data_IF_240738269129
#
_entry.id   IF_240738269129
#
_cell.length_a   1.000
_cell.length_b   1.000
_cell.length_c   1.000
_cell.angle_alpha   90.00
_cell.angle_beta   90.00
_cell.angle_gamma   90.00
#
_symmetry.space_group_name_H-M   'P 1'
#
loop_
_entity.id
_entity.type
_entity.pdbx_description
1 polymer ?
#
# COMPACT_ATOMS: atom_id res chain seq x y z
N UNK A 1 8.17 -0.06 -2.91
CA UNK A 1 8.16 1.16 -2.24
C UNK A 1 7.88 0.63 -0.05
N UNK A 2 8.32 1.58 0.78
CA UNK A 2 8.46 1.25 1.93
C UNK A 2 8.86 2.65 2.41
N UNK A 3 8.22 2.95 3.90
CA UNK A 3 8.57 3.95 4.17
C UNK A 3 8.26 3.83 5.86
N UNK A 4 8.14 4.61 6.68
CA UNK A 4 7.98 4.69 7.97
C UNK A 4 8.78 3.43 8.82
N UNK A 5 8.47 3.30 10.48
CA UNK A 5 8.82 1.84 10.74
C UNK A 5 8.91 0.58 11.09
N UNK A 6 7.80 0.55 9.49
CA UNK A 6 7.09 -0.85 9.46
C UNK A 6 8.35 -1.75 8.61
N UNK A 7 9.21 -0.46 8.15
CA UNK A 7 10.47 -0.79 7.43
C UNK A 7 11.04 -2.26 7.75
N UNK A 8 11.50 -2.17 9.48
CA UNK A 8 12.15 -2.86 10.13
C UNK A 8 12.38 -4.10 9.99
N UNK A 9 10.66 -4.42 9.39
CA UNK A 9 10.62 -6.17 9.44
C UNK A 9 11.52 -6.77 8.11
N UNK A 10 11.71 -6.05 7.18
CA UNK A 10 12.30 -6.52 5.84
C UNK A 10 13.53 -5.52 5.33
N UNK A 11 13.76 -4.49 5.82
CA UNK A 11 14.93 -3.57 5.76
C UNK A 11 16.38 -4.01 5.42
N UNK A 12 16.53 -5.29 5.98
CA UNK A 12 17.89 -5.69 6.29
C UNK A 12 17.84 -7.08 5.53
N UNK A 13 16.93 -7.40 4.67
CA UNK A 13 17.30 -8.04 3.94
C UNK A 13 17.64 -7.87 2.44
N UNK A 14 18.63 -9.22 1.73
CA UNK A 14 18.88 -8.55 0.27
C UNK A 14 17.88 -8.92 -0.70
N UNK A 15 17.72 -7.45 -1.42
CA UNK A 15 16.70 -7.73 -2.28
C UNK A 15 17.27 -7.78 -3.79
N UNK A 16 18.34 -7.58 -3.74
CA UNK A 16 19.01 -7.18 -5.04
C UNK A 16 17.96 -6.04 -6.02
N UNK A 17 18.25 -5.60 -7.62
CA UNK A 17 17.74 -4.64 -8.09
C UNK A 17 17.45 -5.68 -9.42
N UNK A 18 16.58 -4.58 -10.21
CA UNK A 18 15.79 -4.55 -11.33
C UNK A 18 16.34 -3.50 -12.78
N UNK A 19 17.24 -3.91 -13.23
CA UNK A 19 17.64 -3.17 -14.20
C UNK A 19 18.15 -1.71 -13.78
N UNK A 20 19.20 -2.11 -12.37
CA UNK A 20 19.71 -0.95 -11.49
C UNK A 20 18.97 -0.25 -10.33
N UNK A 21 17.32 -0.50 -10.76
CA UNK A 21 16.63 -0.32 -9.84
C UNK A 21 16.64 -1.02 -8.10
N UNK A 22 17.11 -0.26 -7.40
CA UNK A 22 16.77 -1.48 -5.80
C UNK A 22 15.09 -1.97 -5.61
N UNK A 23 15.02 -2.95 -5.28
CA UNK A 23 13.62 -3.83 -5.54
C UNK A 23 12.75 -3.28 -4.05
N UNK A 24 13.57 -3.14 -3.35
CA UNK A 24 13.56 -2.12 -2.43
C UNK A 24 13.66 -0.50 -1.83
N UNK A 25 12.47 0.31 -2.25
CA UNK A 25 12.76 1.85 -2.39
C UNK A 25 12.13 2.33 -1.27
N UNK A 26 13.17 2.58 -0.30
CA UNK A 26 12.65 3.24 1.47
C UNK A 26 12.79 4.89 0.30
N UNK A 27 11.46 5.59 0.84
CA UNK A 27 11.14 6.61 0.79
C UNK A 27 11.54 7.61 2.12
N UNK A 28 11.49 6.94 3.28
CA UNK A 28 12.26 7.81 4.07
C UNK A 28 10.69 7.90 5.81
N UNK A 29 10.50 8.47 6.39
CA UNK A 29 9.75 8.38 8.22
C UNK A 29 8.04 8.45 7.15
N UNK A 30 7.24 8.27 8.03
CA UNK A 30 6.14 8.01 8.19
C UNK A 30 5.24 9.43 7.48
N UNK A 31 6.20 10.91 7.84
CA UNK A 31 5.26 12.18 6.66
C UNK A 31 5.81 11.90 5.17
N UNK A 32 6.72 11.05 4.66
CA UNK A 32 7.42 10.56 3.55
C UNK A 32 5.81 9.79 2.70
N UNK A 33 4.84 9.40 3.83
CA UNK A 33 3.80 9.27 2.43
C UNK A 33 3.56 10.42 1.43
N UNK A 34 3.63 11.20 1.83
CA UNK A 34 3.60 12.38 0.65
C UNK A 34 4.19 12.16 -0.50
N UNK A 35 5.76 11.93 -0.41
CA UNK A 35 6.60 11.61 -1.61
C UNK A 35 5.77 10.25 -2.22
N UNK A 36 5.18 9.27 -1.47
CA UNK A 36 4.98 7.85 -1.87
C UNK A 36 3.37 8.37 -3.33
N UNK A 37 3.00 9.32 -2.38
CA UNK A 37 1.78 9.96 -3.16
C UNK A 37 2.10 10.88 -4.21
N UNK A 38 3.20 11.67 -4.41
CA UNK A 38 3.66 12.18 -5.54
C UNK A 38 4.33 10.94 -6.60
N UNK A 39 5.07 9.73 -6.25
CA UNK A 39 5.65 8.99 -7.01
C UNK A 39 4.28 8.50 -7.88
N UNK A 40 3.12 7.72 -6.86
CA UNK A 40 1.83 7.28 -7.65
C UNK A 40 0.88 8.14 -8.67
N UNK A 41 1.26 9.62 -8.23
CA UNK A 41 0.34 9.92 -8.94
C UNK A 41 1.27 10.56 -10.35
N UNK A 42 2.82 10.55 -10.50
CA UNK A 42 3.67 10.98 -11.80
C UNK A 42 3.57 9.28 -12.37
N UNK A 43 3.40 8.03 -12.12
CA UNK A 43 3.10 7.16 -12.40
C UNK A 43 1.71 7.20 -13.19
N UNK A 44 0.41 7.96 -12.53
CA UNK A 44 -0.60 7.81 -13.26
C UNK A 44 -0.53 8.67 -14.28
N UNK A 45 0.17 9.89 -14.52
CA UNK A 45 0.09 10.84 -15.19
C UNK A 45 1.17 10.05 -16.61
N UNK A 46 2.13 9.32 -15.82
CA UNK A 46 3.24 8.84 -17.23
C UNK A 46 2.54 7.31 -18.45
N UNK A 47 1.44 6.77 -17.68
CA UNK A 47 0.73 5.82 -17.79
C UNK A 47 -0.93 5.91 -18.69
N UNK A 48 -1.12 7.51 -18.33
CA UNK A 48 -1.80 7.97 -18.46
C UNK A 48 -3.14 7.05 -18.04
N UNK A 49 -2.96 6.78 -16.94
CA UNK A 49 -4.43 6.14 -15.69
C UNK A 49 -4.61 6.52 -14.83
N UNK A 50 -5.63 6.21 -13.76
CA UNK A 50 -6.14 6.30 -12.57
C UNK A 50 -5.22 5.64 -11.67
N UNK A 51 -5.03 6.75 -10.45
CA UNK A 51 -3.72 6.00 -9.71
C UNK A 51 -4.49 4.55 -9.19
N UNK A 52 -5.88 4.27 -8.77
CA UNK A 52 -6.42 2.75 -8.75
C UNK A 52 -5.82 1.62 -9.41
N UNK A 53 -5.62 2.36 -11.36
CA UNK A 53 -5.44 1.35 -12.25
C UNK A 53 -3.96 0.93 -12.71
N UNK A 54 -2.96 1.75 -11.48
CA UNK A 54 -1.42 1.55 -11.52
C UNK A 54 -1.85 0.10 -10.76
N UNK A 55 -0.37 -0.68 -11.59
CA UNK A 55 -0.15 -2.07 -10.74
C UNK A 55 0.65 -2.02 -9.76
N UNK A 56 0.33 -1.07 -8.36
CA UNK A 56 0.68 -0.69 -7.25
C UNK A 56 -0.51 -1.31 -6.17
N UNK A 57 -0.03 -2.14 -5.12
CA UNK A 57 -1.07 -2.67 -4.43
C UNK A 57 -0.29 -1.87 -2.87
N UNK A 58 -1.75 -1.72 -2.22
CA UNK A 58 -1.51 -0.89 -1.01
C UNK A 58 -1.79 -1.83 0.10
N UNK A 59 -0.29 -1.85 1.15
CA UNK A 59 -0.24 -2.96 2.49
C UNK A 59 -0.11 -1.84 3.31
N UNK A 60 -0.80 -1.28 4.15
CA UNK A 60 -0.58 -0.53 5.05
C UNK A 60 -0.93 -1.20 6.93
N UNK A 61 0.63 -1.20 6.88
CA UNK A 61 1.01 -1.69 8.29
C UNK A 61 0.74 -0.23 9.19
N UNK A 62 -0.29 -0.30 10.51
CA UNK A 62 -0.79 0.28 11.42
C UNK A 62 0.16 0.44 12.86
N UNK A 63 0.51 0.93 13.65
CA UNK A 63 0.65 1.54 15.29
C UNK A 63 -0.18 2.42 16.03
N UNK A 64 0.14 3.81 15.88
CA UNK A 64 -0.20 4.56 16.36
C UNK A 64 -0.68 6.15 15.18
N UNK A 65 -1.13 6.97 15.77
CA UNK A 65 -2.44 7.85 15.25
C UNK A 65 -2.16 8.49 13.94
N UNK A 66 -0.52 8.78 13.55
CA UNK A 66 0.59 9.34 12.76
C UNK A 66 -0.02 8.48 11.39
N UNK A 67 -0.30 7.19 11.43
CA UNK A 67 -0.64 5.79 10.43
C UNK A 67 -2.20 6.04 10.13
N UNK A 68 -2.33 6.40 11.03
CA UNK A 68 -4.70 6.76 10.88
C UNK A 68 -4.50 8.23 10.13
N UNK A 69 -3.81 9.36 10.02
CA UNK A 69 -3.71 10.50 9.50
C UNK A 69 -2.95 10.03 8.05
N UNK A 70 -2.21 9.16 7.69
CA UNK A 70 -1.99 8.74 6.48
C UNK A 70 -3.30 7.77 5.52
N UNK A 71 -3.72 7.05 6.29
CA UNK A 71 -4.73 6.07 6.36
C UNK A 71 -5.70 7.02 5.57
N UNK A 72 -6.51 8.24 6.47
CA UNK A 72 -7.33 8.97 5.76
C UNK A 72 -6.90 9.72 4.65
N UNK A 73 -5.46 10.47 4.89
CA UNK A 73 -5.79 11.08 3.47
C UNK A 73 -4.97 10.01 2.19
N UNK A 74 -4.91 8.80 2.47
CA UNK A 74 -5.53 8.10 1.03
C UNK A 74 -6.59 8.08 0.95
N UNK A 75 -7.79 7.52 1.82
CA UNK A 75 -9.09 7.27 1.57
C UNK A 75 -9.72 9.31 0.90
N UNK A 76 -8.75 10.16 1.15
CA UNK A 76 -9.91 11.79 0.72
C UNK A 76 -8.82 12.17 -0.21
N UNK A 77 -7.57 11.51 -0.60
CA UNK A 77 -7.45 10.96 -2.08
C UNK A 77 -8.09 9.72 -3.67
N UNK A 78 -9.11 9.26 -2.70
CA UNK A 78 -9.69 8.22 -3.60
C UNK A 78 -9.18 7.11 -3.37
N UNK A 79 -7.81 6.97 -3.10
CA UNK A 79 -7.48 5.18 -3.24
C UNK A 79 -8.29 4.45 -2.78
N UNK A 80 -7.89 2.62 -3.40
CA UNK A 80 -8.91 1.74 -2.85
C UNK A 80 -8.00 0.62 -2.67
N UNK A 81 -9.01 -0.41 -2.22
CA UNK A 81 -7.78 -1.41 -2.24
C UNK A 81 -7.22 -2.16 -1.16
N UNK A 82 -6.71 -0.98 0.19
CA UNK A 82 -5.74 -0.92 0.98
C UNK A 82 -6.45 -2.03 1.61
N UNK A 83 -4.65 -2.93 1.99
CA UNK A 83 -5.11 -3.70 3.23
C UNK A 83 -4.01 -3.32 4.30
N UNK A 84 -5.15 -3.38 5.53
CA UNK A 84 -5.26 -2.67 6.63
C UNK A 84 -4.67 -3.55 7.95
N UNK A 85 -3.31 -3.56 8.39
CA UNK A 85 -2.89 -4.51 9.39
C UNK A 85 -1.97 -4.03 10.54
N UNK A 86 -1.36 -4.90 11.86
CA UNK A 86 -1.82 -6.11 11.96
C UNK A 86 -3.37 -6.30 12.20
N UNK A 87 -3.90 -5.47 12.97
CA UNK A 87 -5.37 -6.15 13.27
C UNK A 87 -6.40 -4.61 12.51
N UNK A 88 -7.52 -4.15 13.08
CA UNK A 88 -8.15 -3.28 12.46
C UNK A 88 -8.60 -2.45 13.82
N UNK A 89 -8.33 -1.21 13.82
CA UNK A 89 -7.97 -0.46 14.70
C UNK A 89 -9.61 -0.77 16.09
N UNK A 90 -9.07 -0.71 16.95
CA UNK A 90 -10.60 -0.79 17.78
C UNK A 90 -11.40 0.31 18.01
N UNK A 91 -11.24 1.19 17.10
CA UNK A 91 -12.00 2.21 17.07
C UNK A 91 -12.90 2.33 16.23
N UNK A 92 -12.51 1.56 15.55
CA UNK A 92 -13.53 0.99 13.72
C UNK A 92 -14.48 0.16 14.38
N UNK A 93 -16.00 0.83 14.52
CA UNK A 93 -16.96 0.20 14.46
C UNK A 93 -17.48 -0.70 13.49
N UNK A 94 -18.16 -1.70 13.54
CA UNK A 94 -19.01 -2.47 12.77
C UNK A 94 -19.41 -1.68 11.66
N UNK A 95 -20.76 -0.56 12.09
CA UNK A 95 -20.99 0.53 11.06
C UNK A 95 -20.08 1.33 10.06
N UNK A 96 -18.77 1.56 10.59
CA UNK A 96 -18.19 2.66 10.29
C UNK A 96 -16.93 1.46 8.99
N UNK A 97 -16.55 -0.18 9.81
CA UNK A 97 -15.98 -0.66 9.10
C UNK A 97 -16.77 -1.34 7.70
N UNK A 98 -18.31 -1.15 7.53
CA UNK A 98 -19.04 -1.20 6.71
C UNK A 98 -18.95 -0.06 5.59
N UNK A 99 -18.63 0.98 5.95
CA UNK A 99 -18.91 2.00 5.49
C UNK A 99 -17.06 2.56 4.08
N UNK A 100 -16.17 1.80 5.12
CA UNK A 100 -14.92 1.65 4.65
C UNK A 100 -14.41 0.35 3.59
N UNK A 101 -15.45 -0.82 3.85
CA UNK A 101 -15.80 -1.79 2.36
C UNK A 101 -16.43 -1.69 1.71
N UNK A 102 -17.53 -0.44 1.83
CA UNK A 102 -18.14 -0.25 0.21
C UNK A 102 -17.68 0.92 -0.51
N UNK A 103 -17.55 1.94 -0.05
CA UNK A 103 -16.89 2.98 -0.62
C UNK A 103 -15.34 2.92 -1.06
N UNK A 104 -14.39 2.15 -0.09
CA UNK A 104 -13.16 2.23 -0.25
C UNK A 104 -12.21 0.78 -0.53
N UNK A 105 -13.15 -0.30 -0.32
CA UNK A 105 -12.51 -1.98 -0.32
C UNK A 105 -11.28 -1.69 0.14
N UNK A 106 -11.59 -1.42 1.39
CA UNK A 106 -10.13 -1.43 3.17
C UNK A 106 -11.02 -3.11 3.20
N UNK A 107 -9.58 -3.89 3.44
CA UNK A 107 -9.66 -5.33 4.02
C UNK A 107 -8.35 -5.39 4.85
N UNK A 108 -8.86 -6.16 6.32
CA UNK A 108 -7.88 -7.15 7.15
C UNK A 108 -7.23 -8.07 6.14
N UNK A 109 -5.29 -7.58 6.34
CA UNK A 109 -4.26 -8.50 6.03
C UNK A 109 -4.95 -9.89 6.64
N UNK A 110 -4.60 -11.06 5.87
CA UNK A 110 -4.80 -12.67 6.37
C UNK A 110 -3.41 -13.65 6.48
N UNK A 111 -2.94 -14.36 5.90
CA UNK A 111 -1.51 -14.82 5.78
C UNK A 111 -0.94 -14.28 4.69
N UNK A 112 0.65 -14.28 5.05
CA UNK A 112 1.33 -13.68 3.90
C UNK A 112 0.82 -14.45 2.53
N UNK A 113 0.91 -15.63 2.32
CA UNK A 113 0.40 -16.52 1.12
C UNK A 113 -0.46 -16.06 0.59
N UNK A 114 -1.83 -15.84 1.11
CA UNK A 114 -3.15 -15.80 0.68
C UNK A 114 -3.41 -14.47 -0.08
N UNK A 115 -2.78 -13.27 1.10
CA UNK A 115 -2.29 -12.22 0.58
C UNK A 115 -1.58 -11.73 -0.79
N UNK A 116 -0.71 -12.73 -0.60
CA UNK A 116 0.25 -12.31 -2.09
C UNK A 116 0.13 -12.90 -3.11
N UNK A 117 -0.62 -14.06 -3.16
CA UNK A 117 -1.78 -14.83 -4.11
C UNK A 117 -2.89 -13.67 -4.65
N UNK A 118 -3.43 -12.77 -3.87
CA UNK A 118 -4.36 -12.39 -3.99
C UNK A 118 -4.04 -10.99 -4.72
N UNK A 119 -3.16 -10.17 -4.54
CA UNK A 119 -2.32 -9.06 -5.05
C UNK A 119 -1.72 -9.36 -6.34
N UNK A 120 -0.93 -10.34 -6.15
CA UNK A 120 -0.26 -10.49 -7.55
C UNK A 120 -0.83 -10.76 -8.77
N UNK A 121 -2.06 -11.50 -8.76
CA UNK A 121 -2.90 -11.90 -10.18
C UNK A 121 -1.95 -12.81 -10.77
N UNK A 122 -2.78 -13.36 -11.99
CA UNK A 122 -1.83 -14.19 -12.61
C UNK A 122 -0.89 -13.31 -13.93
N UNK A 123 0.37 -13.17 -13.45
CA UNK A 123 1.16 -12.35 -14.10
C UNK A 123 1.87 -13.08 -15.12
N UNK A 124 1.15 -12.99 -16.22
CA UNK A 124 1.54 -13.36 -17.56
C UNK A 124 3.03 -12.63 -17.93
N UNK A 125 4.12 -13.24 -17.74
CA UNK A 125 4.91 -12.47 -18.12
C UNK A 125 5.32 -12.34 -19.85
N UNK A 126 4.91 -11.51 -21.06
CA UNK A 126 4.82 -11.60 -21.91
C UNK A 126 6.31 -11.83 -21.87
N UNK A 127 6.94 -13.10 -22.43
CA UNK A 127 8.44 -12.91 -22.69
C UNK A 127 9.01 -13.15 -23.95
N UNK A 128 7.86 -11.75 -24.85
CA UNK A 128 8.47 -11.67 -26.08
C UNK A 128 9.48 -10.67 -25.75
#
# INVERSE_FOLDING_TARGET
LTLACGKYRFNKMEFGDIGGIPRLLDLGQCNDAYSAVQVALALSKAFNAGVNELPLTMILSWYEQKAVCILLSLLSLGIKNIRLGPTLPAFVTPAVLKVLVEKFNIMPVTTAEKDLEAIMGTVVYDTR
#
